data_IF_715558052648
#
_entry.id   IF_715558052648
#
_cell.length_a   1.000
_cell.length_b   1.000
_cell.length_c   1.000
_cell.angle_alpha   90.00
_cell.angle_beta   90.00
_cell.angle_gamma   90.00
#
_symmetry.space_group_name_H-M   'P 1'
#
loop_
_entity.id
_entity.type
_entity.pdbx_description
1 polymer ?
#
# COMPACT_ATOMS: atom_id res chain seq x y z
N UNK A 1 10.16 7.34 -4.32
CA UNK A 1 8.88 7.26 -2.84
C UNK A 1 7.24 6.94 -3.71
N UNK A 2 6.66 6.46 -3.58
CA UNK A 2 5.13 6.44 -3.92
C UNK A 2 4.02 7.39 -3.62
N UNK A 3 3.07 7.23 -4.33
CA UNK A 3 2.06 8.33 -3.76
C UNK A 3 1.08 7.07 -3.37
N UNK A 4 0.31 8.20 -2.42
CA UNK A 4 -0.75 7.31 -2.12
C UNK A 4 -2.15 6.92 -2.72
N UNK A 5 -2.64 5.76 -3.89
CA UNK A 5 -3.76 5.98 -4.38
C UNK A 5 -5.14 6.60 -3.63
N UNK A 6 -5.15 6.70 -2.23
CA UNK A 6 -6.15 7.16 -1.32
C UNK A 6 -6.44 8.37 -1.29
N UNK A 7 -5.28 8.89 -0.61
CA UNK A 7 -5.32 10.63 0.25
C UNK A 7 -4.02 11.15 -0.81
N UNK A 8 -3.34 10.77 -1.83
CA UNK A 8 -2.55 11.30 -2.51
C UNK A 8 -1.03 11.41 -1.33
N UNK A 9 -1.23 11.23 -0.57
CA UNK A 9 0.44 11.77 0.18
C UNK A 9 1.81 10.95 -0.37
N UNK A 10 2.74 11.16 0.36
CA UNK A 10 3.95 10.72 -0.38
C UNK A 10 4.11 9.79 0.57
N UNK A 11 4.56 8.76 -0.12
CA UNK A 11 4.65 7.80 0.70
C UNK A 11 6.09 7.00 0.60
N UNK A 12 6.93 6.93 1.50
CA UNK A 12 8.36 6.52 1.49
C UNK A 12 8.28 5.23 2.01
N UNK A 13 9.09 4.40 0.43
CA UNK A 13 9.58 3.26 0.81
C UNK A 13 10.98 2.60 0.76
N UNK A 14 11.14 1.70 1.92
CA UNK A 14 12.64 1.68 1.82
C UNK A 14 13.33 0.85 1.07
N UNK A 15 14.23 1.38 1.07
CA UNK A 15 15.00 0.79 -0.30
C UNK A 15 15.38 -0.70 -0.19
N UNK A 16 14.90 -1.44 0.35
CA UNK A 16 14.74 -3.02 0.71
C UNK A 16 13.15 -3.30 0.15
N UNK A 17 12.82 -2.84 0.09
CA UNK A 17 10.85 -3.56 0.24
C UNK A 17 11.16 -4.17 -1.62
N UNK A 18 9.79 -4.75 -1.47
CA UNK A 18 9.70 -6.30 -2.15
C UNK A 18 8.23 -5.47 -2.67
N UNK A 19 8.28 -6.14 -4.44
CA UNK A 19 7.15 -6.33 -4.79
C UNK A 19 6.14 -7.07 -4.25
N UNK A 20 4.87 -6.61 -3.73
CA UNK A 20 4.17 -7.70 -2.88
C UNK A 20 3.90 -7.01 -1.17
N UNK A 21 4.65 -6.17 -1.09
CA UNK A 21 5.05 -6.00 0.07
C UNK A 21 3.95 -5.12 0.15
N UNK A 22 3.27 -5.55 1.66
CA UNK A 22 2.54 -4.29 2.27
C UNK A 22 2.92 -3.00 3.06
N UNK A 23 2.53 -1.98 2.96
CA UNK A 23 2.78 -0.95 3.94
C UNK A 23 1.86 -0.21 4.17
N UNK A 24 1.71 1.17 5.34
CA UNK A 24 0.43 1.36 5.30
C UNK A 24 1.10 3.01 5.07
N UNK A 25 -0.13 3.68 5.00
CA UNK A 25 -0.29 4.97 4.78
C UNK A 25 -0.09 5.92 5.99
N UNK A 26 0.98 6.73 6.37
CA UNK A 26 1.00 7.43 7.44
C UNK A 26 -0.41 8.46 7.65
N UNK A 27 -0.38 9.18 6.43
CA UNK A 27 -1.30 9.99 6.64
C UNK A 27 -3.35 9.73 6.11
N UNK A 28 -3.38 8.79 5.57
CA UNK A 28 -4.94 8.06 5.81
C UNK A 28 -5.20 6.89 6.36
N UNK A 29 -3.66 6.31 6.84
CA UNK A 29 -4.03 4.78 7.15
C UNK A 29 -3.93 3.85 6.29
N UNK A 30 -4.49 4.01 5.01
CA UNK A 30 -4.68 2.57 4.26
C UNK A 30 -3.57 1.99 3.60
N UNK A 31 -3.71 0.82 3.61
CA UNK A 31 -3.21 -0.58 3.35
C UNK A 31 -2.82 -0.14 1.58
N UNK A 32 -1.27 -0.20 1.70
CA UNK A 32 -0.97 -0.70 0.34
C UNK A 32 -0.17 -1.43 -0.41
N UNK A 33 -0.10 -1.97 -1.35
CA UNK A 33 0.96 -2.76 -1.71
C UNK A 33 1.52 -2.58 -2.61
N UNK A 34 2.77 -3.15 -2.92
CA UNK A 34 4.02 -2.51 -3.28
C UNK A 34 4.10 -2.93 -4.78
N UNK A 35 3.81 -2.26 -5.83
CA UNK A 35 3.80 -2.74 -7.39
C UNK A 35 5.11 -3.05 -8.31
N UNK A 36 6.03 -2.03 -7.36
CA UNK A 36 7.37 -1.66 -8.18
C UNK A 36 8.86 -1.14 -7.18
N UNK A 37 9.16 -0.64 -7.55
CA UNK A 37 10.44 0.14 -6.94
C UNK A 37 9.37 0.94 -6.14
N UNK A 38 9.13 2.25 -6.91
CA UNK A 38 8.48 3.45 -6.74
C UNK A 38 6.99 3.10 -6.51
N UNK A 39 6.25 2.43 -6.64
CA UNK A 39 4.84 2.28 -6.26
C UNK A 39 4.22 1.38 -5.92
N UNK A 40 2.75 1.73 -5.63
CA UNK A 40 2.04 1.37 -4.75
C UNK A 40 0.41 1.49 -4.82
N UNK A 41 0.10 0.72 -4.70
CA UNK A 41 -1.90 0.80 -5.46
C UNK A 41 -2.14 0.44 -3.70
N UNK A 42 -3.63 0.60 -3.93
CA UNK A 42 -4.39 -0.04 -2.85
C UNK A 42 -4.79 -1.29 -2.70
N UNK A 43 -4.31 -1.68 -1.17
CA UNK A 43 -3.94 -3.10 -1.16
C UNK A 43 -5.39 -4.01 -1.56
N UNK A 44 -5.40 -4.74 -1.53
CA UNK A 44 -7.18 -5.81 -1.61
C UNK A 44 -7.29 -5.97 -0.34
N UNK A 45 -8.44 -6.11 -0.14
CA UNK A 45 -9.51 -6.46 1.05
C UNK A 45 -9.83 -7.65 1.22
N UNK A 46 -9.58 -8.09 1.18
CA UNK A 46 -10.52 -9.86 1.58
C UNK A 46 -11.01 -9.83 2.43
N UNK A 47 -11.27 -9.32 3.57
CA UNK A 47 -12.17 -9.97 4.46
C UNK A 47 -13.46 -10.58 4.07
N UNK A 48 -13.88 -10.97 4.07
CA UNK A 48 -14.43 -11.32 3.80
C UNK A 48 -14.66 -12.15 3.76
N UNK A 49 -15.46 -12.34 4.13
CA UNK A 49 -15.79 -13.12 3.77
C UNK A 49 -16.23 -13.58 4.63
N UNK A 50 -15.88 -14.32 4.87
CA UNK A 50 -16.23 -15.14 5.09
C UNK A 50 -16.92 -15.30 5.78
N UNK A 51 -17.55 -15.68 5.58
CA UNK A 51 -17.80 -15.77 5.90
C UNK A 51 -18.74 -15.85 5.87
N UNK A 52 -19.05 -16.03 5.86
CA UNK A 52 -19.33 -16.33 5.95
C UNK A 52 -19.79 -16.87 5.78
#
# INVERSE_FOLDING_TARGET
>A
MAECPVCGAEVTLASDVEKGEIVACDDCGSELEVTGQDSVQEAPQEEEDWGQ
#
